data_IF_751631611066
#
_entry.id   IF_751631611066
#
_cell.length_a   1.000
_cell.length_b   1.000
_cell.length_c   1.000
_cell.angle_alpha   90.00
_cell.angle_beta   90.00
_cell.angle_gamma   90.00
#
_symmetry.space_group_name_H-M   'P 1'
#
loop_
_entity.id
_entity.type
_entity.pdbx_description
1 polymer ?
#
# COMPACT_ATOMS: atom_id res chain seq x y z
N UNK A 1 8.17 -8.98 4.59
CA UNK A 1 9.42 -7.57 4.09
C UNK A 1 8.90 -6.50 4.72
N UNK A 2 7.82 -5.61 4.53
CA UNK A 2 7.50 -4.30 5.37
C UNK A 2 7.82 -3.88 6.60
N UNK A 3 7.70 -4.72 7.39
CA UNK A 3 8.21 -4.97 8.51
C UNK A 3 9.52 -4.48 8.92
N UNK A 4 10.36 -5.33 7.95
CA UNK A 4 11.97 -5.28 7.25
C UNK A 4 12.92 -3.59 7.07
N UNK A 5 11.68 -3.72 6.05
CA UNK A 5 11.21 -1.92 5.43
C UNK A 5 11.22 -0.92 5.93
N UNK A 6 10.71 -1.08 7.10
CA UNK A 6 10.24 -0.09 8.17
C UNK A 6 10.70 0.32 9.04
N UNK A 7 10.77 -1.20 9.39
CA UNK A 7 12.67 -0.97 10.52
C UNK A 7 14.23 -0.18 10.09
N UNK A 8 14.67 -0.51 8.57
CA UNK A 8 15.64 0.34 8.13
C UNK A 8 15.56 1.74 7.83
N UNK A 9 14.21 1.89 7.56
CA UNK A 9 13.73 3.44 7.18
C UNK A 9 13.70 4.37 8.58
N UNK A 10 13.37 3.84 9.62
CA UNK A 10 13.46 4.60 11.22
C UNK A 10 15.04 4.22 11.69
N UNK A 11 15.54 3.56 11.33
CA UNK A 11 17.07 3.79 11.52
C UNK A 11 17.43 4.85 10.90
N UNK A 12 17.45 4.56 9.56
CA UNK A 12 18.02 5.91 8.46
C UNK A 12 17.32 7.53 9.54
N UNK A 13 16.01 7.88 9.24
CA UNK A 13 15.17 8.02 9.86
C UNK A 13 15.74 9.03 11.74
N UNK A 14 15.68 8.16 12.31
CA UNK A 14 17.05 8.90 13.32
C UNK A 14 18.13 8.67 13.10
N UNK A 15 19.11 8.64 12.37
CA UNK A 15 20.48 9.01 11.94
C UNK A 15 20.26 10.36 11.55
N UNK A 16 19.73 10.93 10.40
CA UNK A 16 19.52 11.73 9.50
C UNK A 16 18.62 13.59 10.14
N UNK A 17 17.64 13.20 11.16
CA UNK A 17 16.94 13.62 12.11
C UNK A 17 15.74 14.12 10.93
N UNK A 18 15.20 13.16 10.24
CA UNK A 18 14.06 13.15 9.71
C UNK A 18 12.80 12.44 10.63
N UNK A 19 11.66 13.08 10.32
CA UNK A 19 10.57 12.83 10.63
C UNK A 19 9.58 11.94 9.77
N UNK A 20 9.77 10.40 10.12
CA UNK A 20 8.06 9.66 9.57
C UNK A 20 6.99 9.43 9.88
N UNK A 21 6.43 9.24 9.54
CA UNK A 21 4.84 8.91 9.61
C UNK A 21 4.13 8.12 9.55
N UNK A 22 3.06 6.75 9.63
CA UNK A 22 3.42 5.71 8.85
C UNK A 22 1.52 5.76 9.35
N UNK A 23 0.55 5.75 8.00
CA UNK A 23 -0.53 4.91 7.99
C UNK A 23 -0.44 3.51 7.25
N UNK A 24 -1.29 3.00 7.84
CA UNK A 24 -1.22 1.45 7.47
C UNK A 24 -2.87 1.13 6.72
N UNK A 25 -2.87 0.47 5.51
CA UNK A 25 -4.07 -0.16 4.96
C UNK A 25 -3.68 -1.38 4.71
N UNK A 26 -5.20 -1.92 4.77
CA UNK A 26 -5.20 -3.22 4.72
C UNK A 26 -5.76 -3.49 2.93
N UNK A 27 -5.40 -2.59 2.45
CA UNK A 27 -5.61 -2.91 0.92
C UNK A 27 -5.01 -3.84 0.41
N UNK A 28 -5.71 -4.66 -0.18
CA UNK A 28 -5.11 -5.98 -0.24
C UNK A 28 -5.90 -7.17 -1.71
N UNK A 29 -5.66 -8.25 -2.01
CA UNK A 29 -6.35 -9.50 -2.67
C UNK A 29 -7.36 -9.45 -1.24
N UNK A 30 -7.03 -10.23 0.14
CA UNK A 30 -7.98 -10.52 1.42
C UNK A 30 -9.11 -9.67 0.98
N UNK A 31 -8.56 -8.14 1.26
CA UNK A 31 -10.15 -7.04 1.63
C UNK A 31 -10.87 -7.66 0.31
N UNK A 32 -10.41 -7.51 -0.94
CA UNK A 32 -11.11 -8.04 -2.43
C UNK A 32 -11.77 -9.66 -2.25
N UNK A 33 -11.18 -10.30 -2.03
CA UNK A 33 -12.20 -11.75 -1.51
C UNK A 33 -12.80 -11.18 -0.31
N UNK A 34 -13.23 -10.60 0.60
CA UNK A 34 -14.25 -10.13 2.21
C UNK A 34 -15.10 -9.06 1.18
N UNK A 35 -14.26 -8.25 1.21
CA UNK A 35 -15.71 -6.74 0.37
C UNK A 35 -15.69 -6.73 -1.01
N UNK A 36 -15.36 -7.50 -2.07
CA UNK A 36 -15.11 -7.02 -3.62
C UNK A 36 -14.53 -5.86 -4.25
N UNK A 37 -13.69 -5.34 -3.17
CA UNK A 37 -12.61 -4.11 -3.79
C UNK A 37 -11.64 -4.04 -2.95
N UNK A 38 -10.38 -3.99 -3.41
CA UNK A 38 -8.82 -3.98 -2.90
C UNK A 38 -8.59 -2.87 -2.28
N UNK A 39 -9.31 -1.63 -2.48
CA UNK A 39 -9.60 -0.23 -1.61
C UNK A 39 -10.78 0.14 -1.87
N UNK A 40 -10.73 1.36 -1.02
CA UNK A 40 -12.19 2.21 -1.55
C UNK A 40 -12.24 3.20 -2.44
N UNK A 41 -13.07 3.25 -2.69
CA UNK A 41 -13.45 3.98 -3.82
C UNK A 41 -12.75 5.47 -3.85
N UNK A 42 -12.49 6.31 -2.21
CA UNK A 42 -12.33 7.00 -2.44
C UNK A 42 -10.36 7.32 -1.83
N UNK A 43 -9.78 6.32 -2.41
CA UNK A 43 -8.78 5.71 -1.55
C UNK A 43 -7.82 6.36 -2.61
N UNK A 44 -7.78 6.92 -3.80
CA UNK A 44 -6.66 7.84 -4.90
C UNK A 44 -6.71 9.61 -4.08
N UNK A 45 -7.95 9.70 -3.53
CA UNK A 45 -8.13 11.32 -2.50
C UNK A 45 -7.53 10.85 -1.20
N UNK A 46 -7.33 10.01 -0.87
CA UNK A 46 -6.89 9.62 0.80
C UNK A 46 -5.56 9.46 0.39
N UNK A 47 -4.98 8.92 -0.42
CA UNK A 47 -3.61 8.68 -0.95
C UNK A 47 -3.05 9.89 -1.37
N UNK A 48 -3.30 10.75 -1.99
CA UNK A 48 -3.36 12.53 -2.20
C UNK A 48 -2.69 13.30 -1.14
N UNK A 49 -3.10 12.86 0.36
CA UNK A 49 -2.29 13.21 1.54
C UNK A 49 -1.01 12.96 2.24
N UNK A 50 -0.49 12.21 1.03
CA UNK A 50 0.85 11.66 1.79
C UNK A 50 1.79 11.93 1.20
N UNK A 51 3.20 11.85 1.18
CA UNK A 51 3.87 12.90 0.45
C UNK A 51 4.76 10.93 -0.30
N UNK A 52 4.30 9.84 0.05
CA UNK A 52 4.85 8.87 -0.34
C UNK A 52 4.23 7.33 -0.16
N UNK A 53 4.10 6.11 -0.67
CA UNK A 53 3.69 5.30 -0.93
C UNK A 53 4.40 4.11 -0.74
N UNK A 54 4.92 3.01 0.54
CA UNK A 54 5.11 2.40 1.21
C UNK A 54 4.95 0.86 0.75
N UNK A 55 4.65 0.31 -0.83
CA UNK A 55 3.68 -0.71 -1.27
C UNK A 55 4.50 -1.72 -1.35
N UNK A 56 3.75 -2.86 -0.81
CA UNK A 56 4.57 -4.22 -0.71
C UNK A 56 4.15 -5.07 -1.82
N UNK A 57 4.26 -6.43 -1.78
CA UNK A 57 3.82 -7.34 -2.78
C UNK A 57 1.86 -7.11 -2.90
N UNK A 58 1.50 -7.20 -4.17
CA UNK A 58 0.02 -7.45 -4.24
C UNK A 58 0.00 -8.86 -5.35
N UNK A 59 -0.77 -9.28 -4.87
CA UNK A 59 -1.27 -10.66 -5.65
C UNK A 59 -1.49 -12.34 -4.74
N UNK A 60 -2.53 -12.71 -5.32
CA UNK A 60 -3.27 -13.35 -4.30
C UNK A 60 -3.82 -15.50 -5.10
N UNK A 61 -3.43 -16.36 -4.82
CA UNK A 61 -3.57 -17.71 -5.56
C UNK A 61 -5.41 -17.65 -5.51
N UNK A 62 -6.11 -17.33 -6.47
CA UNK A 62 -7.39 -17.16 -6.93
C UNK A 62 -7.87 -15.77 -7.35
N UNK A 63 -7.16 -14.73 -7.26
CA UNK A 63 -7.48 -13.61 -7.57
C UNK A 63 -6.71 -13.25 -9.05
N UNK A 64 -7.45 -13.20 -10.07
CA UNK A 64 -6.90 -13.21 -11.21
C UNK A 64 -6.01 -11.74 -11.16
N UNK A 65 -4.98 -11.59 -12.48
CA UNK A 65 -3.67 -10.61 -11.96
C UNK A 65 -4.27 -9.20 -12.81
N UNK A 66 -5.51 -9.61 -13.66
CA UNK A 66 -5.69 -8.25 -13.82
C UNK A 66 -6.70 -7.38 -12.77
N UNK A 67 -7.82 -8.21 -12.07
CA UNK A 67 -8.14 -7.87 -10.93
C UNK A 67 -7.16 -7.20 -9.70
N UNK A 68 -5.92 -7.85 -9.33
CA UNK A 68 -5.16 -7.41 -8.59
C UNK A 68 -4.48 -6.23 -9.11
N UNK A 69 -4.46 -6.07 -10.50
CA UNK A 69 -2.94 -4.50 -11.45
C UNK A 69 -4.31 -4.01 -11.44
N UNK A 70 -5.80 -4.39 -11.37
CA UNK A 70 -6.53 -2.68 -12.02
C UNK A 70 -7.58 -2.31 -11.07
N UNK A 71 -7.40 -3.06 -9.86
CA UNK A 71 -7.83 -3.22 -8.27
C UNK A 71 -7.20 -2.37 -7.76
N UNK A 72 -5.80 -1.94 -8.04
CA UNK A 72 -5.18 -1.08 -6.87
C UNK A 72 -3.32 -0.65 -7.39
N UNK A 73 -2.55 -1.71 -8.30
CA UNK A 73 -1.54 -0.74 -8.47
C UNK A 73 -1.74 0.02 -9.90
N UNK A 74 -2.50 -0.16 -11.00
CA UNK A 74 -2.53 0.89 -11.97
C UNK A 74 -3.40 1.56 -11.73
N UNK A 75 -4.47 2.14 -10.61
CA UNK A 75 -4.89 3.73 -10.09
C UNK A 75 -4.00 4.44 -9.82
N UNK A 76 -3.36 3.47 -8.80
CA UNK A 76 -2.48 4.33 -7.77
C UNK A 76 -0.84 4.89 -8.91
N UNK A 77 -1.07 4.50 -9.78
CA UNK A 77 0.05 4.77 -10.99
C UNK A 77 0.09 6.19 -12.22
N UNK A 78 -1.47 6.30 -12.09
CA UNK A 78 -1.85 7.09 -13.24
C UNK A 78 -2.16 8.52 -12.63
#
# INVERSE_FOLDING_TARGET
>A
VISSARAVLDAVADRHAIELSYTAFDWSCERYVAEGAMMPDDALETLRRFDAILLGAVGWPGVPDHVSLWGLLIPIRR
#
